data_IF_257872825309
#
_entry.id   IF_257872825309
#
_cell.length_a   1.000
_cell.length_b   1.000
_cell.length_c   1.000
_cell.angle_alpha   90.00
_cell.angle_beta   90.00
_cell.angle_gamma   90.00
#
_symmetry.space_group_name_H-M   'P 1'
#
loop_
_entity.id
_entity.type
_entity.pdbx_description
1 polymer ?
#
# COMPACT_ATOMS: atom_id res chain seq x y z
N UNK A 1 75.82 -40.88 -25.71
CA UNK A 1 75.09 -40.33 -24.32
C UNK A 1 73.96 -40.44 -24.20
N UNK A 2 73.52 -41.13 -23.79
CA UNK A 2 72.00 -41.22 -23.30
C UNK A 2 71.25 -40.69 -22.72
N UNK A 3 70.53 -39.90 -23.15
CA UNK A 3 69.26 -39.15 -22.18
C UNK A 3 68.24 -39.53 -21.60
N UNK A 4 67.99 -40.23 -20.47
CA UNK A 4 66.70 -40.88 -20.09
C UNK A 4 65.63 -39.54 -19.89
N UNK A 5 64.43 -39.48 -20.28
CA UNK A 5 63.13 -38.85 -20.10
C UNK A 5 62.88 -39.29 -19.35
N UNK A 6 62.67 -38.38 -18.11
CA UNK A 6 61.23 -38.82 -17.00
C UNK A 6 60.38 -38.35 -16.92
N UNK A 7 59.33 -39.18 -17.64
CA UNK A 7 58.26 -39.12 -17.98
C UNK A 7 57.16 -38.89 -16.32
N UNK A 8 57.21 -37.80 -15.97
CA UNK A 8 56.24 -37.85 -14.78
C UNK A 8 54.90 -38.48 -14.85
N UNK A 9 54.35 -39.32 -14.52
CA UNK A 9 52.97 -40.04 -14.15
C UNK A 9 52.48 -39.09 -13.22
N UNK A 10 51.41 -37.97 -13.97
CA UNK A 10 50.41 -37.44 -13.34
C UNK A 10 49.12 -38.33 -13.08
N UNK A 11 49.18 -38.70 -11.83
CA UNK A 11 47.89 -39.66 -11.39
C UNK A 11 47.12 -38.63 -11.25
N UNK A 12 46.02 -38.60 -12.15
CA UNK A 12 44.70 -37.84 -12.31
C UNK A 12 43.75 -38.82 -11.07
N UNK A 13 43.58 -37.38 -10.26
CA UNK A 13 42.52 -38.33 -9.22
C UNK A 13 41.02 -38.47 -9.86
N UNK A 14 40.16 -39.39 -9.93
CA UNK A 14 39.19 -39.68 -10.79
C UNK A 14 38.08 -39.56 -9.93
N UNK A 15 36.94 -38.37 -9.73
CA UNK A 15 36.16 -37.82 -8.74
C UNK A 15 35.28 -39.31 -8.93
N UNK A 16 34.45 -40.05 -7.94
CA UNK A 16 33.83 -41.09 -7.62
C UNK A 16 32.10 -40.71 -7.69
N UNK A 17 31.45 -41.06 -8.56
CA UNK A 17 30.07 -41.05 -8.45
C UNK A 17 29.38 -41.21 -7.08
N UNK A 18 30.07 -41.21 -6.09
CA UNK A 18 29.64 -41.24 -4.73
C UNK A 18 30.25 -39.84 -4.02
N UNK A 19 31.45 -39.15 -4.22
CA UNK A 19 31.84 -38.12 -4.40
C UNK A 19 30.80 -37.13 -4.84
N UNK A 20 29.99 -37.15 -6.19
CA UNK A 20 28.94 -36.64 -6.34
C UNK A 20 27.36 -36.35 -5.59
N UNK A 21 27.53 -37.93 -5.76
CA UNK A 21 25.90 -38.18 -4.97
C UNK A 21 25.83 -37.23 -3.27
N UNK A 22 27.29 -37.55 -2.71
CA UNK A 22 27.14 -36.69 -1.19
C UNK A 22 26.74 -35.25 -1.33
N UNK A 23 27.38 -34.54 -2.59
CA UNK A 23 27.67 -33.27 -2.87
C UNK A 23 26.32 -32.70 -2.93
N UNK A 24 25.54 -33.60 -4.15
CA UNK A 24 23.67 -33.25 -4.00
C UNK A 24 23.00 -33.26 -3.29
N UNK A 25 23.31 -34.22 -2.32
CA UNK A 25 22.51 -34.58 -1.02
C UNK A 25 22.57 -33.49 -0.60
N UNK A 26 23.80 -33.14 -0.01
CA UNK A 26 23.89 -32.08 1.17
C UNK A 26 23.39 -30.09 0.65
N UNK A 27 23.29 -30.17 -0.86
CA UNK A 27 22.65 -28.94 -1.28
C UNK A 27 21.27 -28.88 -1.74
N UNK A 28 20.39 -30.59 -1.95
CA UNK A 28 19.08 -30.22 -1.40
C UNK A 28 18.64 -30.23 -0.62
N UNK A 29 19.44 -30.70 0.37
CA UNK A 29 18.85 -30.25 1.80
C UNK A 29 19.27 -28.96 2.35
N UNK A 30 20.07 -28.47 1.99
CA UNK A 30 20.38 -26.70 2.12
C UNK A 30 19.19 -25.77 1.93
N UNK A 31 18.81 -26.00 0.24
CA UNK A 31 17.91 -25.88 -0.68
C UNK A 31 16.43 -25.47 -0.31
N UNK A 32 16.24 -27.37 0.74
CA UNK A 32 14.96 -27.21 1.24
C UNK A 32 14.63 -26.28 2.44
N UNK A 33 15.77 -26.04 3.36
CA UNK A 33 15.69 -25.09 4.31
C UNK A 33 15.86 -23.86 4.09
N UNK A 34 16.37 -23.56 2.75
CA UNK A 34 16.80 -21.94 2.34
C UNK A 34 15.31 -21.29 1.28
N UNK A 35 14.88 -22.21 0.63
CA UNK A 35 13.65 -21.74 -0.01
C UNK A 35 12.38 -21.05 1.04
N UNK A 36 11.71 -21.68 1.99
CA UNK A 36 10.86 -21.43 3.09
C UNK A 36 11.44 -20.11 3.57
N UNK A 37 12.48 -20.50 4.17
CA UNK A 37 12.88 -19.10 5.06
C UNK A 37 13.31 -17.96 4.11
N UNK A 38 13.75 -17.81 2.86
CA UNK A 38 13.86 -16.52 1.68
C UNK A 38 12.05 -15.86 1.14
N UNK A 39 11.29 -16.85 1.17
CA UNK A 39 9.40 -16.70 0.94
C UNK A 39 9.50 -15.76 2.23
N UNK A 40 9.67 -15.94 3.25
CA UNK A 40 8.98 -15.17 4.59
C UNK A 40 9.98 -14.14 5.20
N UNK A 41 11.57 -14.01 4.50
CA UNK A 41 12.22 -12.94 4.62
C UNK A 41 12.23 -12.09 3.84
N UNK A 42 11.25 -12.36 2.48
CA UNK A 42 11.05 -11.28 1.50
C UNK A 42 9.42 -10.58 1.73
N UNK A 43 8.61 -11.55 2.39
CA UNK A 43 7.40 -11.10 3.19
C UNK A 43 7.46 -9.78 4.03
N UNK A 44 8.21 -10.36 4.45
CA UNK A 44 8.70 -9.15 6.41
C UNK A 44 9.19 -8.06 5.52
N UNK A 45 9.98 -8.19 4.47
CA UNK A 45 11.02 -6.76 4.03
C UNK A 45 9.85 -6.28 3.28
N UNK A 46 9.19 -6.86 2.63
CA UNK A 46 7.84 -5.61 2.13
C UNK A 46 6.54 -4.94 3.32
N UNK A 47 6.33 -6.03 4.07
CA UNK A 47 5.43 -5.31 5.15
C UNK A 47 6.59 -4.53 5.61
N UNK A 48 7.41 -4.39 5.66
CA UNK A 48 8.25 -3.32 6.61
C UNK A 48 8.56 -1.87 5.75
N UNK A 49 8.20 -1.63 4.57
CA UNK A 49 8.22 -0.86 2.98
C UNK A 49 7.18 -0.62 3.55
N UNK A 50 5.74 -1.13 3.67
CA UNK A 50 4.07 -0.34 3.67
C UNK A 50 4.41 0.11 4.82
N UNK A 51 5.02 -0.16 5.98
CA UNK A 51 5.03 0.52 7.79
C UNK A 51 5.82 1.76 7.24
N UNK A 52 6.63 1.47 6.92
CA UNK A 52 7.54 3.20 6.15
C UNK A 52 6.81 4.23 5.89
N UNK A 53 6.15 3.42 4.50
CA UNK A 53 5.39 4.25 3.72
C UNK A 53 4.20 5.11 4.47
N UNK A 54 3.86 4.11 5.11
CA UNK A 54 2.74 4.41 6.58
C UNK A 54 3.08 5.41 7.58
N UNK A 55 4.30 5.11 7.82
CA UNK A 55 4.57 6.36 8.72
C UNK A 55 5.05 7.64 8.09
N UNK A 56 5.18 7.60 6.85
CA UNK A 56 5.15 9.02 5.85
C UNK A 56 3.74 9.65 5.99
N UNK A 57 2.79 9.08 5.48
CA UNK A 57 1.22 9.44 5.35
C UNK A 57 1.07 10.15 6.86
N UNK A 58 1.23 9.35 7.80
CA UNK A 58 0.92 9.88 9.15
C UNK A 58 1.29 10.89 9.20
N UNK A 59 2.60 11.62 9.09
CA UNK A 59 3.62 12.98 9.17
C UNK A 59 3.11 13.31 8.33
N UNK A 60 2.45 13.35 6.71
CA UNK A 60 2.02 14.08 5.77
C UNK A 60 0.09 14.63 6.39
N UNK A 61 -0.10 13.54 7.32
CA UNK A 61 -1.72 13.76 7.90
C UNK A 61 -1.51 14.72 9.24
N UNK A 62 -0.52 14.79 9.74
CA UNK A 62 0.02 15.75 10.96
C UNK A 62 0.17 17.20 9.94
N UNK A 63 0.88 17.19 9.23
CA UNK A 63 1.28 18.72 8.31
C UNK A 63 0.25 19.14 8.10
N UNK A 64 -1.18 18.09 7.38
CA UNK A 64 -2.01 18.89 7.06
C UNK A 64 -3.05 19.65 8.00
N UNK A 65 -3.10 18.97 9.12
CA UNK A 65 -3.95 19.37 10.01
C UNK A 65 -3.45 20.16 10.78
N UNK A 66 -1.96 20.83 11.34
CA UNK A 66 -0.82 21.99 11.33
C UNK A 66 -1.53 23.28 10.36
N UNK A 67 -1.58 23.01 9.15
CA UNK A 67 -2.01 24.07 8.16
C UNK A 67 -3.53 24.44 8.23
N UNK A 68 -4.24 23.20 8.43
CA UNK A 68 -6.00 23.48 8.47
C UNK A 68 -6.52 23.80 9.75
N UNK A 69 -5.83 24.31 10.27
CA UNK A 69 -6.59 25.27 12.06
C UNK A 69 -7.01 24.00 12.83
N UNK A 70 -5.72 22.38 12.69
CA UNK A 70 -5.74 21.30 13.36
C UNK A 70 -6.87 20.85 13.27
N UNK A 71 -7.66 20.79 11.99
CA UNK A 71 -8.74 19.82 11.50
C UNK A 71 -8.04 18.62 10.61
N UNK A 72 -8.25 17.28 10.89
CA UNK A 72 -7.99 16.11 10.01
C UNK A 72 -8.46 16.13 8.82
N UNK A 73 -7.61 15.68 7.87
CA UNK A 73 -8.06 15.43 6.14
C UNK A 73 -9.36 14.95 5.97
N UNK A 74 -10.02 15.47 5.45
CA UNK A 74 -11.70 14.59 4.98
C UNK A 74 -11.08 13.21 4.30
N UNK A 75 -11.77 12.11 4.67
CA UNK A 75 -11.36 10.47 3.86
C UNK A 75 -12.19 11.17 2.25
N UNK A 76 -13.31 11.58 1.77
CA UNK A 76 -13.59 12.55 1.02
C UNK A 76 -14.02 14.04 0.86
N UNK A 77 -13.96 14.98 0.02
CA UNK A 77 -14.50 16.23 -0.01
C UNK A 77 -15.77 15.91 -0.67
N UNK A 78 -17.05 16.17 -0.09
CA UNK A 78 -18.69 16.66 -0.37
C UNK A 78 -18.71 16.71 -2.39
N UNK A 79 -19.43 16.51 -2.35
CA UNK A 79 -20.27 16.62 -3.83
C UNK A 79 -21.22 17.85 -3.91
N UNK A 80 -20.71 19.00 -4.08
CA UNK A 80 -21.46 20.15 -4.73
C UNK A 80 -22.11 19.88 -6.03
N UNK A 81 -23.40 20.30 -5.97
CA UNK A 81 -24.11 20.55 -7.32
C UNK A 81 -23.94 21.21 -8.24
N UNK A 82 -23.15 22.05 -8.08
CA UNK A 82 -21.97 23.30 -9.06
C UNK A 82 -21.00 22.68 -8.81
N UNK A 83 -20.75 22.12 -10.00
CA UNK A 83 -19.29 21.41 -10.61
C UNK A 83 -18.22 21.98 -10.38
N UNK A 84 -18.09 23.72 -10.70
CA UNK A 84 -16.72 24.42 -10.39
C UNK A 84 -16.55 24.21 -9.04
N UNK A 85 -17.48 23.99 -8.12
CA UNK A 85 -17.26 23.96 -6.65
C UNK A 85 -16.63 22.54 -6.24
N UNK A 86 -16.41 21.63 -6.95
CA UNK A 86 -15.89 20.31 -7.02
C UNK A 86 -14.49 19.91 -7.24
N UNK A 87 -14.14 21.49 -7.23
CA UNK A 87 -12.41 21.30 -8.36
C UNK A 87 -11.36 21.96 -6.60
N UNK A 88 -10.63 21.23 -6.73
CA UNK A 88 -9.48 21.59 -5.51
C UNK A 88 -8.08 21.50 -6.09
N UNK A 89 -7.43 22.41 -5.34
CA UNK A 89 -5.99 22.78 -5.29
C UNK A 89 -4.99 21.43 -4.57
N UNK A 90 -4.80 20.91 -4.95
CA UNK A 90 -3.95 19.78 -4.46
C UNK A 90 -2.17 19.93 -4.43
N UNK A 91 -1.76 21.11 -4.78
CA UNK A 91 -0.11 21.80 -4.43
C UNK A 91 0.21 21.53 -5.89
N UNK A 92 0.09 20.54 -6.70
CA UNK A 92 0.56 19.97 -7.84
C UNK A 92 -0.39 20.07 -9.00
N UNK A 93 -1.64 20.82 -8.88
CA UNK A 93 -2.70 21.10 -9.77
C UNK A 93 -4.24 21.09 -9.48
N UNK A 94 -4.73 20.67 -10.28
CA UNK A 94 -6.15 21.07 -9.86
C UNK A 94 -7.02 19.50 -10.12
N UNK A 95 -7.22 18.98 -8.80
CA UNK A 95 -8.34 17.62 -9.08
C UNK A 95 -9.54 17.83 -8.76
N UNK A 96 -10.53 17.01 -9.24
CA UNK A 96 -11.94 16.57 -9.57
C UNK A 96 -11.79 16.13 -8.14
N UNK A 97 -12.46 16.68 -6.72
CA UNK A 97 -13.18 15.71 -5.35
C UNK A 97 -11.67 14.80 -4.99
N UNK A 98 -10.33 15.05 -4.74
CA UNK A 98 -9.57 14.62 -4.01
C UNK A 98 -10.18 13.73 -2.84
N UNK A 99 -9.43 12.48 -2.77
CA UNK A 99 -9.51 11.90 -1.59
C UNK A 99 -8.11 12.00 -0.55
N UNK A 100 -8.37 12.00 0.68
CA UNK A 100 -7.31 12.22 1.81
C UNK A 100 -6.03 12.77 1.87
N UNK A 101 -5.04 11.14 0.87
CA UNK A 101 -4.05 11.08 0.54
C UNK A 101 -3.40 12.17 -0.84
N UNK A 102 -4.90 12.33 -1.61
CA UNK A 102 -4.61 13.40 -2.39
C UNK A 102 -4.70 14.62 -1.77
N UNK A 103 -5.14 14.69 -0.99
CA UNK A 103 -5.74 16.12 -0.59
C UNK A 103 -4.63 16.54 0.29
N UNK A 104 -3.70 16.46 1.14
CA UNK A 104 -2.89 16.28 2.11
C UNK A 104 -1.80 16.84 1.42
N UNK A 105 -1.26 16.58 0.18
CA UNK A 105 -0.18 16.60 -0.77
C UNK A 105 0.01 18.11 -0.69
N UNK A 106 -0.49 18.96 -0.99
CA UNK A 106 -0.27 20.46 -1.05
C UNK A 106 -0.03 20.87 0.15
N UNK A 107 0.13 20.17 1.53
CA UNK A 107 0.68 20.47 2.88
C UNK A 107 1.85 19.47 2.84
N UNK A 108 1.54 18.55 2.43
CA UNK A 108 3.11 17.38 3.02
C UNK A 108 3.77 17.52 1.99
N UNK A 109 3.70 17.93 0.81
CA UNK A 109 5.49 18.40 0.09
C UNK A 109 5.23 17.12 -1.05
N UNK A 110 4.89 16.03 -0.93
CA UNK A 110 4.47 14.28 -1.65
C UNK A 110 3.37 14.42 -2.55
N UNK A 111 3.36 14.23 -3.45
CA UNK A 111 1.94 13.87 -4.14
C UNK A 111 1.72 12.72 -4.64
N UNK A 112 0.09 12.13 -4.37
CA UNK A 112 -0.45 10.80 -4.64
C UNK A 112 -0.33 10.41 -6.07
N UNK A 113 -0.71 11.93 -6.91
CA UNK A 113 -1.23 12.05 -8.35
C UNK A 113 0.37 12.79 -9.14
N UNK A 114 1.06 12.73 -9.86
CA UNK A 114 1.48 13.03 -10.82
C UNK A 114 0.96 13.94 -11.58
N UNK A 115 -0.06 13.81 -12.07
CA UNK A 115 -0.93 14.09 -13.03
C UNK A 115 -2.47 14.78 -12.55
N UNK A 116 -2.36 15.33 -11.77
CA UNK A 116 -4.02 15.46 -10.95
C UNK A 116 -4.49 15.90 -12.28
N UNK A 117 -6.11 15.68 -12.23
CA UNK A 117 -7.27 15.49 -12.95
C UNK A 117 -8.67 16.34 -12.96
N UNK A 118 -8.88 17.41 -13.39
CA UNK A 118 -10.27 18.18 -13.67
C UNK A 118 -11.74 17.62 -13.83
N UNK A 119 -11.17 16.55 -14.61
CA UNK A 119 -12.17 15.30 -15.25
C UNK A 119 -12.77 14.35 -13.86
N UNK A 120 -14.63 14.48 -14.02
CA UNK A 120 -15.02 13.98 -13.16
C UNK A 120 -14.90 11.95 -12.69
N UNK A 121 -14.77 11.78 -14.56
CA UNK A 121 -14.89 10.54 -14.59
C UNK A 121 -13.71 9.70 -14.21
N UNK A 122 -12.83 10.68 -14.37
CA UNK A 122 -11.53 9.89 -13.21
C UNK A 122 -11.35 10.18 -11.77
N UNK A 123 -12.42 10.64 -11.25
CA UNK A 123 -12.42 10.60 -9.77
C UNK A 123 -12.07 9.10 -8.85
N UNK A 124 -12.68 8.10 -9.43
CA UNK A 124 -12.23 6.95 -8.81
C UNK A 124 -10.98 5.88 -9.43
N UNK A 125 -10.67 6.51 -10.77
CA UNK A 125 -9.74 5.28 -11.68
C UNK A 125 -8.37 6.16 -11.85
N UNK A 126 -8.09 7.35 -10.78
CA UNK A 126 -6.85 7.74 -11.47
C UNK A 126 -5.77 7.08 -10.86
N UNK A 127 -4.49 6.89 -11.56
CA UNK A 127 -3.54 5.98 -10.76
C UNK A 127 -3.08 6.85 -9.90
N UNK A 128 -2.44 6.05 -8.81
CA UNK A 128 -1.39 6.45 -7.69
C UNK A 128 -0.28 6.16 -8.22
N UNK A 129 0.57 7.31 -8.04
CA UNK A 129 2.09 6.91 -8.90
C UNK A 129 3.17 7.06 -7.58
N UNK A 130 2.56 7.68 -6.67
CA UNK A 130 3.52 7.57 -5.71
C UNK A 130 4.08 6.82 -4.63
N UNK A 131 5.05 5.93 -4.24
CA UNK A 131 5.79 4.93 -3.68
C UNK A 131 4.60 5.32 -2.59
N UNK A 132 4.68 6.35 -1.47
CA UNK A 132 4.89 6.34 -0.35
C UNK A 132 2.94 6.36 -0.12
N UNK A 133 2.33 5.93 -1.01
CA UNK A 133 0.73 5.81 -0.85
C UNK A 133 0.42 4.28 -1.57
N UNK A 134 1.55 3.59 -1.97
CA UNK A 134 1.66 2.34 -2.36
C UNK A 134 1.98 1.15 -1.59
N UNK A 135 1.71 -0.26 -1.60
CA UNK A 135 2.26 -0.79 -0.57
C UNK A 135 2.82 -2.15 -1.48
N UNK A 136 3.66 -2.78 -1.41
CA UNK A 136 4.79 -3.72 -1.84
C UNK A 136 3.63 -5.27 -1.96
N UNK A 137 3.19 -5.40 -0.68
CA UNK A 137 1.97 -6.21 -0.41
C UNK A 137 0.50 -6.12 -1.15
N UNK A 138 0.61 -5.23 -1.91
CA UNK A 138 -0.86 -4.95 -2.52
C UNK A 138 -0.48 -4.45 -3.79
N UNK A 139 0.14 -4.92 -4.75
CA UNK A 139 0.63 -4.30 -5.75
C UNK A 139 -0.62 -3.79 -6.68
N UNK A 140 -1.79 -4.35 -7.00
CA UNK A 140 -2.65 -4.17 -7.75
C UNK A 140 -3.88 -2.87 -7.34
N UNK A 141 -3.47 -2.47 -6.30
CA UNK A 141 -4.18 -1.41 -5.50
C UNK A 141 -3.16 -0.03 -5.80
N UNK A 142 -3.76 0.36 -6.87
CA UNK A 142 -2.89 1.17 -7.92
C UNK A 142 -3.75 2.36 -7.61
N UNK A 143 -5.68 2.40 -7.82
CA UNK A 143 -6.54 3.23 -8.20
C UNK A 143 -6.45 4.05 -7.00
N UNK A 144 -6.78 5.55 -7.17
CA UNK A 144 -7.73 6.32 -6.21
C UNK A 144 -9.27 5.85 -5.37
N UNK A 145 -9.87 5.32 -6.06
CA UNK A 145 -11.07 4.28 -5.50
C UNK A 145 -10.14 3.22 -4.22
N UNK A 146 -8.90 2.72 -4.31
CA UNK A 146 -8.94 0.99 -3.78
C UNK A 146 -7.18 1.41 -3.80
N UNK A 147 -7.14 2.60 -2.52
CA UNK A 147 -5.77 2.57 -2.33
C UNK A 147 -5.59 1.66 -1.08
N UNK A 148 -4.14 1.17 -1.14
CA UNK A 148 -3.42 -0.02 -0.01
C UNK A 148 -3.80 0.90 1.42
N UNK A 149 -4.23 2.17 1.38
CA UNK A 149 -4.46 2.62 2.99
C UNK A 149 -5.50 2.63 3.19
N UNK A 150 -6.34 2.46 4.42
CA UNK A 150 -7.84 2.96 4.40
C UNK A 150 -7.67 4.21 5.71
N UNK A 151 -8.92 4.56 4.90
CA UNK A 151 -9.58 5.43 6.19
C UNK A 151 -10.01 5.58 7.15
N UNK A 152 -9.94 5.66 8.62
CA UNK A 152 -11.24 5.50 9.55
C UNK A 152 -12.28 6.68 9.39
N UNK A 153 -13.43 6.24 8.39
CA UNK A 153 -14.58 7.12 8.54
C UNK A 153 -15.33 6.93 9.86
N UNK A 154 -15.50 5.51 10.33
CA UNK A 154 -16.21 6.13 11.85
C UNK A 154 -15.85 7.29 13.36
N UNK A 155 -14.36 7.11 13.23
CA UNK A 155 -13.84 8.23 13.86
C UNK A 155 -13.59 9.50 13.29
N UNK A 156 -13.12 9.38 12.31
CA UNK A 156 -12.35 10.48 11.41
C UNK A 156 -13.63 11.47 10.71
N UNK A 157 -15.22 10.69 11.08
CA UNK A 157 -16.25 11.63 10.04
C UNK A 157 -15.91 11.03 8.79
N UNK A 158 -17.31 11.23 8.13
CA UNK A 158 -17.41 11.20 6.21
C UNK A 158 -17.60 12.55 6.33
N UNK A 159 -16.98 13.07 5.42
CA UNK A 159 -16.87 14.16 4.69
C UNK A 159 -18.15 14.26 3.65
N UNK A 160 -19.06 12.97 3.27
CA UNK A 160 -19.92 13.12 2.19
C UNK A 160 -21.05 13.76 2.58
N UNK A 161 -21.63 14.51 2.41
CA UNK A 161 -22.95 15.20 2.71
C UNK A 161 -23.88 14.19 2.34
N UNK A 162 -25.17 14.04 3.21
CA UNK A 162 -25.50 12.75 3.48
C UNK A 162 -26.56 12.17 2.79
N UNK A 163 -26.70 10.77 2.17
CA UNK A 163 -27.45 10.08 1.46
C UNK A 163 -28.97 10.95 1.75
N UNK A 164 -29.59 11.80 2.75
CA UNK A 164 -30.73 12.22 2.48
C UNK A 164 -30.48 13.84 2.16
N UNK A 165 -30.95 13.82 1.43
CA UNK A 165 -31.19 15.43 0.53
C UNK A 165 -30.93 16.78 1.07
N UNK A 166 -29.89 17.54 0.25
CA UNK A 166 -30.46 18.93 0.72
C UNK A 166 -30.11 19.75 1.85
N UNK A 167 -30.02 18.82 3.57
CA UNK A 167 -29.79 19.28 4.25
C UNK A 167 -28.98 18.45 5.69
N UNK A 168 -28.32 17.20 4.83
CA UNK A 168 -27.52 16.39 5.47
C UNK A 168 -26.33 16.67 5.20
N UNK A 169 -25.85 17.65 6.67
CA UNK A 169 -24.24 17.76 7.07
C UNK A 169 -23.16 16.69 6.99
N UNK A 170 -21.81 16.78 7.19
CA UNK A 170 -21.19 15.97 7.51
C UNK A 170 -21.28 15.16 8.64
N UNK A 171 -21.10 13.56 8.82
CA UNK A 171 -21.25 12.88 9.65
C UNK A 171 -19.78 13.13 10.42
N UNK A 172 -20.29 13.46 11.86
CA UNK A 172 -18.89 13.64 12.56
C UNK A 172 -17.41 14.48 11.79
N UNK A 173 -18.06 15.09 11.50
CA UNK A 173 -16.51 15.69 10.65
C UNK A 173 -17.15 17.65 10.44
N UNK A 174 -15.79 18.58 11.09
CA UNK A 174 -14.64 18.41 10.89
C UNK A 174 -14.42 17.49 12.60
N UNK A 175 -13.28 16.84 12.38
CA UNK A 175 -12.71 16.33 13.27
C UNK A 175 -11.45 16.95 13.69
N UNK A 176 -11.12 17.37 14.76
CA UNK A 176 -9.97 18.33 15.05
C UNK A 176 -8.88 17.22 15.75
N UNK A 177 -7.36 17.34 15.38
CA UNK A 177 -6.54 16.27 15.72
C UNK A 177 -6.54 16.45 17.34
N UNK A 178 -6.67 17.63 17.87
CA UNK A 178 -6.84 17.31 19.40
C UNK A 178 -7.94 16.71 20.11
N UNK A 179 -8.97 16.72 19.63
CA UNK A 179 -10.15 15.63 20.12
C UNK A 179 -9.87 14.36 20.24
N UNK A 180 -8.97 13.68 19.23
CA UNK A 180 -8.54 12.47 18.96
C UNK A 180 -7.63 11.94 19.96
N UNK A 181 -8.16 10.19 20.75
CA UNK A 181 -7.15 10.08 21.73
C UNK A 181 -6.20 8.94 21.18
N UNK A 182 -4.99 9.91 21.22
CA UNK A 182 -3.60 9.11 20.42
C UNK A 182 -3.37 7.54 20.75
N UNK A 183 -4.38 7.33 22.05
CA UNK A 183 -3.87 5.84 22.48
C UNK A 183 -4.81 4.91 21.69
N UNK A 184 -5.88 5.11 21.69
CA UNK A 184 -7.12 4.29 21.45
C UNK A 184 -7.43 4.51 19.54
N UNK A 185 -7.58 5.59 18.91
CA UNK A 185 -7.49 5.57 17.73
C UNK A 185 -7.22 5.35 16.64
N UNK A 186 -7.48 4.50 15.67
CA UNK A 186 -6.51 4.23 14.59
C UNK A 186 -7.36 5.06 13.56
N UNK A 187 -6.38 5.87 13.05
CA UNK A 187 -6.57 7.01 11.66
C UNK A 187 -6.56 6.81 10.36
N UNK A 188 -5.56 5.87 10.79
CA UNK A 188 -5.45 5.06 9.16
C UNK A 188 -5.01 3.82 9.43
N UNK A 189 -5.08 2.40 8.64
CA UNK A 189 -4.62 1.54 8.42
C UNK A 189 -3.93 1.00 7.16
N UNK A 190 -3.38 0.03 6.73
CA UNK A 190 -2.81 -0.73 5.68
C UNK A 190 -4.04 -1.55 5.43
N UNK A 191 -4.28 -2.18 4.27
CA UNK A 191 -4.95 -2.96 3.64
C UNK A 191 -4.59 -3.89 4.62
N UNK A 192 -3.52 -4.95 5.10
CA UNK A 192 -3.40 -6.04 5.74
C UNK A 192 -4.35 -5.62 6.36
N UNK A 193 -5.48 -4.84 7.14
CA UNK A 193 -5.77 -4.60 8.24
C UNK A 193 -7.15 -6.18 8.59
N UNK A 194 -7.71 -6.16 7.28
CA UNK A 194 -8.49 -7.40 7.09
C UNK A 194 -8.16 -8.88 6.33
N UNK A 195 -6.51 -8.77 5.55
CA UNK A 195 -6.25 -10.01 5.02
C UNK A 195 -4.56 -10.54 5.77
N UNK A 196 -4.66 -9.73 6.97
CA UNK A 196 -3.06 -9.98 7.39
C UNK A 196 -2.83 -11.62 8.29
N UNK A 197 -3.95 -11.93 8.47
CA UNK A 197 -4.17 -13.42 8.77
C UNK A 197 -4.00 -14.24 7.50
N UNK A 198 -4.65 -13.76 6.64
CA UNK A 198 -4.38 -15.07 5.18
C UNK A 198 -3.27 -14.82 4.27
N UNK A 199 -2.95 -15.89 3.32
CA UNK A 199 -1.33 -15.95 2.76
C UNK A 199 -2.18 -14.85 1.62
N UNK A 200 -0.79 -14.83 0.57
CA UNK A 200 -0.91 -14.02 -0.30
C UNK A 200 -1.77 -14.60 -1.79
N UNK A 201 -1.43 -16.02 -1.31
CA UNK A 201 -2.20 -16.81 -2.17
C UNK A 201 -3.98 -17.15 -1.97
N UNK A 202 -4.46 -16.35 -1.03
CA UNK A 202 -5.58 -16.71 -0.50
C UNK A 202 -6.41 -15.12 -0.42
N UNK A 203 -5.75 -14.62 -0.72
CA UNK A 203 -6.35 -13.24 -0.92
C UNK A 203 -6.76 -12.64 -2.36
N UNK A 204 -8.16 -12.19 -2.56
CA UNK A 204 -8.64 -12.37 -3.85
C UNK A 204 -8.40 -10.85 -4.26
N UNK A 205 -8.13 -10.99 -5.71
CA UNK A 205 -7.80 -9.93 -6.26
C UNK A 205 -8.30 -8.95 -6.51
N UNK A 206 -7.78 -7.61 -6.28
CA UNK A 206 -9.02 -6.73 -6.51
C UNK A 206 -9.34 -6.16 -8.18
N UNK A 207 -10.98 -6.15 -8.13
CA UNK A 207 -11.31 -6.28 -9.34
C UNK A 207 -11.54 -4.81 -9.63
N UNK A 208 -11.14 -3.36 -9.02
CA UNK A 208 -11.35 -2.02 -9.61
C UNK A 208 -12.74 -1.75 -10.28
N UNK A 209 -13.51 -2.60 -10.31
CA UNK A 209 -14.82 -2.64 -10.91
C UNK A 209 -15.81 -2.12 -9.56
N UNK A 210 -15.59 -2.24 -8.09
CA UNK A 210 -16.46 -2.20 -7.28
C UNK A 210 -17.42 -2.87 -7.10
N UNK A 211 -17.33 -4.20 -8.03
CA UNK A 211 -17.88 -5.18 -7.41
C UNK A 211 -17.30 -5.94 -6.28
N UNK A 212 -18.57 -6.48 -5.39
CA UNK A 212 -18.57 -6.89 -3.91
C UNK A 212 -18.04 -8.41 -3.93
N UNK A 213 -16.88 -8.56 -3.30
CA UNK A 213 -16.56 -10.11 -2.84
C UNK A 213 -17.90 -11.15 -2.72
N UNK A 214 -18.42 -11.75 -3.33
CA UNK A 214 -19.85 -12.80 -2.98
C UNK A 214 -20.01 -13.30 -1.52
N UNK A 215 -18.96 -13.79 -1.22
CA UNK A 215 -18.44 -14.85 -0.07
C UNK A 215 -18.41 -13.70 1.12
N UNK A 216 -18.28 -12.53 0.82
CA UNK A 216 -18.37 -12.13 2.51
C UNK A 216 -19.50 -11.79 2.64
N UNK A 217 -20.71 -11.82 2.42
CA UNK A 217 -22.23 -11.76 2.58
C UNK A 217 -22.57 -12.99 3.64
N UNK A 218 -22.30 -13.96 3.27
CA UNK A 218 -22.84 -15.63 3.91
C UNK A 218 -22.21 -15.23 4.90
N UNK A 219 -21.66 -14.50 5.94
CA UNK A 219 -21.23 -14.43 7.32
C UNK A 219 -21.53 -13.45 8.29
N UNK A 220 -23.21 -12.84 7.52
CA UNK A 220 -24.13 -12.08 8.53
C UNK A 220 -25.29 -11.99 8.29
#
# INVERSE_FOLDING_TARGET
>A
MFVRSHHRVVVRHGFTLIELLVVIAIIALLIGILLPALGAARRAARGTVCATHMRQVALGWTLYANENDDISVPGQVGRYAQESKNLYDVGNGIQYRPRWFVQMGASAGFYALANPSTDRNTEHSAQVNNDVFLCTETKDWTSTRNSPYGYNYQFLGNARWGLAGEAGGFVKFPVRTSSVDGSGTVLAADSMGTAAGKPESERTPNRNDGSRDPTLRAMG
#
